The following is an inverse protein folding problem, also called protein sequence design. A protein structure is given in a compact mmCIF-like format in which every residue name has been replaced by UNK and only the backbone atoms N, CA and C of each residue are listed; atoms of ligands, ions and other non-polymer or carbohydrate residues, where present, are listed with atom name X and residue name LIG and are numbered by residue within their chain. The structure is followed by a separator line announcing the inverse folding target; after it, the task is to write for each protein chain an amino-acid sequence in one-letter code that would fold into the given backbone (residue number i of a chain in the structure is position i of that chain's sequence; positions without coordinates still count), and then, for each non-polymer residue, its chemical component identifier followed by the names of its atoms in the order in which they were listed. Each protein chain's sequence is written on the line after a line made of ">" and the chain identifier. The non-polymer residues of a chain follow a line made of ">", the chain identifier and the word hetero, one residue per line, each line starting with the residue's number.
data_IF_108444010253
#
_entry.id   IF_108444010253
#
_cell.length_a   1.000
_cell.length_b   1.000
_cell.length_c   1.000
_cell.angle_alpha   90.00
_cell.angle_beta   90.00
_cell.angle_gamma   90.00
#
_symmetry.space_group_name_H-M   'P 1'
#
loop_
_entity.id
_entity.type
_entity.pdbx_description
1 polymer ?
#
# COMPACT_ATOMS: atom_id res chain seq x y z
N UNK A 1 -18.22 17.90 -24.54
CA UNK A 1 -16.81 17.78 -24.60
C UNK A 1 -16.80 16.85 -22.96
N UNK A 2 -16.61 15.47 -23.08
CA UNK A 2 -16.87 14.76 -21.73
C UNK A 2 -15.56 14.17 -21.22
N UNK A 3 -15.37 14.84 -20.06
CA UNK A 3 -14.73 14.77 -19.43
C UNK A 3 -14.47 13.20 -18.58
N UNK A 4 -13.75 12.09 -19.81
CA UNK A 4 -13.54 10.87 -19.20
C UNK A 4 -11.47 11.10 -18.49
N UNK A 5 -12.13 12.31 -17.72
CA UNK A 5 -10.92 12.50 -16.43
C UNK A 5 -10.64 11.25 -15.47
N UNK A 6 -9.70 10.04 -15.82
CA UNK A 6 -8.77 9.76 -14.55
C UNK A 6 -9.27 10.31 -13.38
N UNK A 7 -10.35 9.66 -12.27
CA UNK A 7 -9.99 9.67 -11.00
C UNK A 7 -8.78 8.66 -10.77
N UNK A 8 -7.56 9.51 -10.78
CA UNK A 8 -6.65 9.10 -10.48
C UNK A 8 -6.32 7.91 -9.03
N UNK A 9 -6.60 6.33 -9.93
CA UNK A 9 -6.74 5.74 -8.78
C UNK A 9 -5.13 4.97 -8.22
N UNK A 10 -4.64 5.81 -7.48
CA UNK A 10 -3.73 5.47 -6.89
C UNK A 10 -3.61 4.19 -6.12
N UNK A 11 -2.80 3.39 -6.16
CA UNK A 11 -2.71 2.64 -5.31
C UNK A 11 -1.19 1.89 -4.58
N UNK A 12 -1.17 2.07 -3.62
CA UNK A 12 -0.10 2.40 -2.28
C UNK A 12 -0.19 1.14 -1.92
N UNK A 13 1.17 0.15 -1.92
CA UNK A 13 1.38 -0.67 -0.60
C UNK A 13 2.00 -0.01 0.27
N UNK A 14 1.61 0.45 1.73
CA UNK A 14 2.65 0.77 2.43
C UNK A 14 2.90 -0.45 3.74
N UNK A 15 4.14 -0.57 4.01
CA UNK A 15 4.44 -1.21 4.59
C UNK A 15 5.33 -0.75 5.85
N UNK A 16 5.13 -1.33 7.69
CA UNK A 16 6.09 -0.66 8.13
C UNK A 16 6.55 -2.11 8.91
N UNK A 17 7.77 -1.75 9.17
CA UNK A 17 8.80 -2.70 9.98
C UNK A 17 9.00 -2.00 11.29
N UNK A 18 8.02 -2.90 12.49
CA UNK A 18 8.30 -2.51 13.95
C UNK A 18 10.40 -2.74 14.51
N UNK A 19 10.38 -1.92 14.60
CA UNK A 19 11.93 -2.04 15.68
C UNK A 19 11.91 -3.09 16.74
N UNK A 20 13.14 -4.28 16.59
CA UNK A 20 13.17 -5.20 17.01
C UNK A 20 13.74 -5.36 18.50
N UNK A 21 14.24 -3.71 18.70
CA UNK A 21 14.92 -3.54 20.26
C UNK A 21 13.83 -2.74 21.13
N UNK A 22 12.70 -3.18 20.18
CA UNK A 22 11.94 -2.41 21.40
C UNK A 22 11.68 -3.08 22.81
N UNK A 23 11.16 -2.42 24.18
CA UNK A 23 10.74 -3.06 25.18
C UNK A 23 9.09 -3.12 24.86
N UNK A 24 9.16 -4.36 25.54
CA UNK A 24 7.63 -5.70 25.36
C UNK A 24 6.19 -4.38 25.52
N UNK A 25 6.42 -3.44 26.48
CA UNK A 25 5.31 -2.53 26.98
C UNK A 25 5.85 -1.35 25.37
N UNK A 26 6.36 -1.12 24.80
CA UNK A 26 6.32 -0.61 23.96
C UNK A 26 6.28 -0.73 22.43
N UNK A 27 6.74 -1.81 22.62
CA UNK A 27 6.20 -2.62 21.43
C UNK A 27 4.24 -2.78 21.10
N UNK A 28 4.19 -3.05 22.56
CA UNK A 28 2.75 -3.37 22.58
C UNK A 28 1.81 -2.33 22.64
N UNK A 29 2.17 -1.15 23.26
CA UNK A 29 1.53 0.24 22.30
C UNK A 29 1.52 0.44 20.97
N UNK A 30 2.65 0.40 20.21
CA UNK A 30 2.52 0.56 18.82
C UNK A 30 1.97 -0.34 18.07
N UNK A 31 1.62 -1.95 18.68
CA UNK A 31 0.80 -2.56 18.12
C UNK A 31 -1.04 -2.17 18.19
N UNK A 32 -1.22 -1.61 19.76
CA UNK A 32 -2.66 -1.22 19.89
C UNK A 32 -2.81 0.64 18.99
N UNK A 33 -1.66 1.29 18.38
CA UNK A 33 -1.51 2.01 18.05
C UNK A 33 -2.19 1.45 16.10
N UNK A 34 -1.44 1.09 15.63
CA UNK A 34 -1.07 0.15 14.48
C UNK A 34 -2.32 -0.42 14.22
N UNK A 35 -2.97 -1.40 15.15
CA UNK A 35 -3.64 -2.51 14.51
C UNK A 35 -5.18 -1.97 14.14
N UNK A 36 -5.43 -0.80 14.16
CA UNK A 36 -6.72 -0.25 13.60
C UNK A 36 -6.48 -0.02 11.91
N UNK A 37 -5.50 0.21 11.66
CA UNK A 37 -5.29 0.72 10.32
C UNK A 37 -4.11 0.23 9.53
N UNK A 38 -3.98 -1.08 10.08
CA UNK A 38 -3.09 -2.30 9.38
C UNK A 38 -2.83 -3.58 9.65
N UNK A 39 -2.78 -4.36 8.87
CA UNK A 39 -2.81 -5.96 8.78
C UNK A 39 -1.38 -5.98 9.67
N UNK A 40 -1.36 -6.59 10.69
CA UNK A 40 -0.07 -7.69 11.12
C UNK A 40 0.40 -8.62 10.58
N UNK A 41 1.76 -9.03 9.72
CA UNK A 41 2.32 -10.08 9.80
C UNK A 41 3.25 -10.61 10.03
N UNK A 42 2.78 -11.23 11.42
CA UNK A 42 3.91 -11.58 12.71
C UNK A 42 5.10 -12.41 11.59
N UNK A 43 5.04 -12.96 10.58
CA UNK A 43 6.18 -13.85 9.48
C UNK A 43 7.84 -13.06 9.49
N UNK A 44 7.10 -11.62 9.30
CA UNK A 44 8.27 -10.56 8.98
C UNK A 44 8.35 -9.56 9.83
N UNK A 45 7.56 -9.74 11.03
CA UNK A 45 7.65 -8.65 11.94
C UNK A 45 6.93 -7.35 11.14
N UNK A 46 6.30 -7.11 10.24
CA UNK A 46 5.73 -5.79 9.35
C UNK A 46 4.12 -5.90 9.82
N UNK A 47 3.71 -4.78 9.63
CA UNK A 47 2.68 -4.17 9.54
C UNK A 47 2.01 -3.61 7.49
N UNK A 48 1.01 -4.07 7.26
CA UNK A 48 0.91 -3.51 5.51
C UNK A 48 -0.57 -3.07 5.88
N UNK A 49 -0.86 -2.20 4.65
CA UNK A 49 -2.05 -1.80 4.39
C UNK A 49 -2.03 -1.84 2.83
N UNK A 50 -2.86 -1.81 2.25
CA UNK A 50 -2.92 -1.13 0.64
C UNK A 50 -4.28 -0.32 0.48
N UNK A 51 -3.74 1.56 -0.04
CA UNK A 51 -4.54 2.13 -0.01
C UNK A 51 -4.91 2.67 -1.04
N UNK A 52 -6.11 2.67 -1.69
CA UNK A 52 -6.49 3.15 -2.89
C UNK A 52 -7.48 4.67 -3.20
N UNK A 53 -6.77 5.56 -3.85
CA UNK A 53 -7.38 6.44 -4.56
C UNK A 53 -9.27 7.14 -4.22
N UNK A 54 -9.85 5.73 -4.03
CA UNK A 54 -10.63 5.90 -3.82
C UNK A 54 -11.73 6.31 -2.67
N UNK A 55 -10.62 6.74 -1.47
CA UNK A 55 -10.78 6.75 -0.22
C UNK A 55 -9.35 7.67 0.51
N UNK A 56 -9.31 9.23 -0.05
CA UNK A 56 -7.65 9.86 -0.11
C UNK A 56 -7.73 10.46 1.73
N UNK A 57 -9.21 10.34 2.32
CA UNK A 57 -9.21 10.82 3.89
C UNK A 57 -8.50 9.55 4.29
N UNK A 58 -8.53 8.54 4.32
CA UNK A 58 -7.93 7.26 4.85
C UNK A 58 -6.72 7.45 4.55
N UNK A 59 -5.73 7.79 3.54
CA UNK A 59 -4.30 7.71 3.49
C UNK A 59 -3.71 9.00 4.19
N UNK A 60 -4.20 10.02 4.07
CA UNK A 60 -3.88 10.96 5.13
C UNK A 60 -3.67 10.35 6.66
N UNK A 61 -4.67 9.80 7.37
CA UNK A 61 -4.75 9.24 8.54
C UNK A 61 -3.52 7.96 8.99
N UNK A 62 -3.51 6.93 8.00
CA UNK A 62 -2.61 5.73 7.92
C UNK A 62 -1.67 6.56 7.73
N UNK A 63 -0.99 7.38 6.92
CA UNK A 63 -0.11 7.90 6.68
C UNK A 63 0.35 8.79 8.83
N UNK A 64 -0.26 9.38 8.86
CA UNK A 64 0.23 10.32 10.41
C UNK A 64 0.47 9.60 10.85
N UNK A 65 -0.37 8.23 11.20
CA UNK A 65 -0.47 7.63 12.58
C UNK A 65 1.32 6.75 12.25
N UNK A 66 1.55 6.54 10.73
CA UNK A 66 2.67 5.35 10.53
C UNK A 66 4.01 6.44 10.64
N UNK A 67 3.60 7.77 10.58
CA UNK A 67 5.02 8.85 11.02
C UNK A 67 4.89 8.89 12.29
N UNK A 68 4.14 9.06 13.45
CA UNK A 68 3.70 8.84 14.45
C UNK A 68 4.40 7.86 15.28
N UNK A 69 4.07 6.48 15.18
CA UNK A 69 4.48 5.64 15.05
C UNK A 69 6.20 4.93 15.17
N UNK A 70 6.58 5.99 13.54
CA UNK A 70 8.35 5.82 13.17
C UNK A 70 8.50 6.97 14.40
N UNK A 71 8.45 8.16 14.51
CA UNK A 71 8.78 9.20 15.87
C UNK A 71 9.18 8.16 17.26
N UNK A 72 7.84 7.68 17.73
CA UNK A 72 7.69 7.11 18.96
C UNK A 72 8.30 5.79 19.44
N UNK A 73 8.64 5.03 18.25
CA UNK A 73 9.06 3.38 18.66
C UNK A 73 9.95 3.41 17.41
N UNK A 74 10.57 4.08 16.62
CA UNK A 74 11.73 3.61 15.43
C UNK A 74 10.87 2.99 14.46
N UNK A 75 9.77 2.78 14.32
CA UNK A 75 8.85 2.13 13.15
C UNK A 75 9.57 2.60 11.39
N UNK A 76 9.97 1.58 11.13
CA UNK A 76 10.72 1.91 9.55
C UNK A 76 9.56 1.91 8.40
N UNK A 77 9.02 2.50 7.97
CA UNK A 77 8.11 3.25 6.97
C UNK A 77 8.54 3.09 5.41
N UNK A 78 8.06 1.81 4.86
CA UNK A 78 7.89 1.86 3.53
C UNK A 78 6.83 2.12 2.28
N UNK A 79 6.88 2.99 1.76
CA UNK A 79 5.49 3.24 0.51
C UNK A 79 5.87 2.92 -0.82
N UNK A 80 5.38 1.91 -1.53
CA UNK A 80 5.42 1.72 -2.23
C UNK A 80 4.30 1.75 -3.43
N UNK A 81 4.70 2.27 -4.74
CA UNK A 81 3.15 2.16 -5.95
C UNK A 81 3.12 0.53 -5.89
N UNK A 82 1.89 0.31 -5.51
CA UNK A 82 1.05 -1.23 -5.80
C UNK A 82 1.14 -1.43 -7.35
N UNK A 83 1.76 -2.83 -7.49
CA UNK A 83 1.61 -3.36 -9.16
C UNK A 83 0.42 -2.85 -9.62
N UNK A 84 0.40 -1.85 -10.49
CA UNK A 84 -0.53 -1.90 -12.01
C UNK A 84 -0.44 -3.11 -12.41
N UNK A 85 -1.35 -4.01 -12.39
CA UNK A 85 -1.14 -5.04 -13.24
C UNK A 85 -0.67 -4.74 -15.08
N UNK A 86 0.37 -5.59 -15.22
CA UNK A 86 0.49 -5.35 -16.88
C UNK A 86 -0.64 -5.68 -17.71
N UNK A 87 -0.98 -4.40 -17.88
CA UNK A 87 -1.48 -4.43 -19.43
C UNK A 87 -0.92 -5.90 -20.73
N UNK A 88 -1.58 -6.72 -20.72
CA UNK A 88 -1.42 -7.86 -21.49
C UNK A 88 -1.25 -7.08 -22.92
N UNK A 89 -0.11 -7.26 -23.54
CA UNK A 89 -0.25 -6.99 -24.80
C UNK A 89 -1.01 -7.28 -25.64
N UNK A 90 -1.82 -6.75 -26.36
CA UNK A 90 -3.13 -7.75 -26.83
C UNK A 90 -1.94 -8.49 -28.20
N UNK A 91 -1.93 -9.92 -28.10
CA UNK A 91 -1.35 -10.61 -28.76
C UNK A 91 -1.75 -10.13 -30.52
N UNK A 92 -0.09 -10.20 -31.17
CA UNK A 92 -0.59 -9.68 -32.24
C UNK A 92 -1.15 -10.92 -33.56
N UNK A 93 -2.46 -10.80 -34.01
CA UNK A 93 -3.43 -11.11 -34.42
C UNK A 93 -2.40 -11.50 -36.21
N UNK A 94 -1.95 -12.32 -36.66
CA UNK A 94 -1.32 -12.86 -37.63
C UNK A 94 -2.28 -13.25 -38.78
N UNK A 95 -2.89 -12.31 -39.56
CA UNK A 95 -3.00 -12.33 -40.97
C UNK A 95 -3.44 -13.83 -41.18
N UNK A 96 -5.07 -14.14 -42.15
CA UNK A 96 -5.07 -14.62 -42.94
C UNK A 96 -5.90 -13.47 -44.33
N UNK A 97 -5.39 -13.15 -45.46
CA UNK A 97 -5.93 -12.20 -46.70
C UNK A 97 -5.80 -14.34 -47.81
N UNK A 98 -7.08 -14.43 -47.55
CA UNK A 98 -7.35 -15.37 -48.31
C UNK A 98 -8.03 -15.02 -50.25
N UNK A 99 -7.95 -14.66 -50.77
CA UNK A 99 -8.21 -14.34 -52.38
C UNK A 99 -9.04 -15.50 -52.66
N UNK A 100 -10.24 -15.25 -53.33
CA UNK A 100 -11.32 -16.26 -54.06
C UNK A 100 -12.78 -14.97 -54.84
#
# INVERSE_FOLDING_TARGET
>A
MTYNGFVDTFDLLVTADSNRELKQAEFDRQVDLLRPLMNWDPAHWRWQVRLSGAHPEHVSSVLTTLFEAARLYGTTVTVCPAPTAPATPAEPVEVAEAAG
#
